data_IF_139600588630
#
_entry.id   IF_139600588630
#
_cell.length_a   1.000
_cell.length_b   1.000
_cell.length_c   1.000
_cell.angle_alpha   90.00
_cell.angle_beta   90.00
_cell.angle_gamma   90.00
#
_symmetry.space_group_name_H-M   'P 1'
#
loop_
_entity.id
_entity.type
_entity.pdbx_description
1 polymer ?
#
# COMPACT_ATOMS: atom_id res chain seq x y z
N UNK A 1 -21.03 7.68 5.60
CA UNK A 1 -20.99 7.03 4.49
C UNK A 1 -19.93 5.64 4.41
N UNK A 2 -20.87 4.52 3.74
CA UNK A 2 -20.17 3.64 3.36
C UNK A 2 -19.30 3.69 2.26
N UNK A 3 -17.78 3.42 2.55
CA UNK A 3 -16.64 3.40 2.25
C UNK A 3 -16.50 2.34 0.96
N UNK A 4 -16.58 2.48 -0.32
CA UNK A 4 -16.05 1.46 -0.94
C UNK A 4 -14.54 1.57 -1.72
N UNK A 5 -13.94 0.46 -1.80
CA UNK A 5 -12.65 0.80 -2.69
C UNK A 5 -11.84 -0.76 -2.17
N UNK A 6 -10.99 -0.68 -2.50
CA UNK A 6 -9.68 -1.52 -2.15
C UNK A 6 -9.32 -1.42 -0.65
N UNK A 7 -9.26 -2.26 0.05
CA UNK A 7 -8.52 -2.49 0.73
C UNK A 7 -7.08 -3.43 1.71
N UNK A 8 -6.78 -3.04 2.57
CA UNK A 8 -5.69 -3.20 3.41
C UNK A 8 -5.51 -3.68 4.92
N UNK A 9 -5.07 -4.79 5.08
CA UNK A 9 -4.47 -4.32 6.88
C UNK A 9 -3.27 -4.26 6.41
N UNK A 10 -3.33 -3.00 7.46
CA UNK A 10 -1.77 -2.07 7.70
C UNK A 10 -1.39 -3.47 8.75
N UNK A 11 -1.86 -3.55 9.95
CA UNK A 11 -1.24 -5.01 10.73
C UNK A 11 -0.27 -5.65 10.14
N UNK A 12 -1.27 -6.69 9.11
CA UNK A 12 -0.68 -7.80 8.79
C UNK A 12 0.44 -7.30 7.69
N UNK A 13 0.50 -6.02 6.94
CA UNK A 13 1.99 -5.49 6.35
C UNK A 13 2.95 -5.42 7.48
N UNK A 14 2.38 -4.32 8.33
CA UNK A 14 3.84 -4.46 9.84
C UNK A 14 4.18 -5.47 10.27
N UNK A 15 3.29 -6.86 10.42
CA UNK A 15 3.94 -8.06 10.70
C UNK A 15 4.53 -8.58 9.47
N UNK A 16 3.75 -8.61 8.52
CA UNK A 16 4.65 -9.40 7.55
C UNK A 16 5.85 -9.10 6.81
N UNK A 17 5.99 -8.32 6.84
CA UNK A 17 6.62 -6.88 5.68
C UNK A 17 7.29 -5.32 6.36
N UNK A 18 7.97 -5.81 7.57
CA UNK A 18 8.16 -4.65 8.71
C UNK A 18 9.30 -3.49 8.24
N UNK A 19 10.36 -3.99 6.87
CA UNK A 19 10.93 -3.23 6.02
C UNK A 19 10.29 -2.66 5.01
N UNK A 20 9.14 -2.92 4.62
CA UNK A 20 7.99 -2.11 3.43
C UNK A 20 7.39 -0.79 4.62
N UNK A 21 7.03 -1.38 5.89
CA UNK A 21 6.18 -0.46 6.70
C UNK A 21 7.80 0.68 7.02
N UNK A 22 8.48 0.47 7.38
CA UNK A 22 9.66 1.43 7.53
C UNK A 22 10.03 2.46 6.51
N UNK A 23 9.83 2.11 5.56
CA UNK A 23 10.08 3.05 3.96
C UNK A 23 9.04 3.63 4.26
N UNK A 24 7.90 3.34 4.05
CA UNK A 24 6.66 4.60 3.84
C UNK A 24 6.02 4.90 5.55
N UNK A 25 5.90 4.43 6.50
CA UNK A 25 5.34 4.82 7.63
C UNK A 25 5.46 6.79 7.89
N UNK A 26 6.08 7.36 7.43
CA UNK A 26 6.03 8.58 7.46
C UNK A 26 5.09 9.39 6.48
N UNK A 27 4.69 8.25 5.43
CA UNK A 27 3.51 9.02 4.31
C UNK A 27 2.68 8.38 5.16
N UNK A 28 2.15 7.86 6.96
CA UNK A 28 1.05 7.46 7.14
C UNK A 28 0.88 8.92 8.25
N UNK A 29 1.83 9.77 8.53
CA UNK A 29 1.74 10.47 9.33
C UNK A 29 0.47 11.23 9.31
N UNK A 30 0.15 11.81 8.31
CA UNK A 30 -1.15 12.81 7.71
C UNK A 30 -2.56 11.91 7.65
N UNK A 31 -2.06 10.29 7.76
CA UNK A 31 -4.12 9.79 7.19
C UNK A 31 -4.52 9.26 9.00
N UNK A 32 -5.24 9.55 9.18
CA UNK A 32 -6.16 9.33 9.94
C UNK A 32 -6.52 7.77 10.14
N UNK A 33 -5.95 6.75 10.43
CA UNK A 33 -6.22 5.52 10.48
C UNK A 33 -7.22 5.06 11.74
N UNK A 34 -8.45 5.01 10.90
CA UNK A 34 -9.77 4.38 12.28
C UNK A 34 -9.15 3.14 12.70
N UNK A 35 -8.94 1.90 11.92
CA UNK A 35 -8.98 0.57 11.67
C UNK A 35 -7.54 0.46 10.91
N UNK A 36 -6.60 -0.25 11.98
CA UNK A 36 -5.66 -0.95 11.05
C UNK A 36 -5.86 -2.34 10.51
N UNK A 37 -6.84 -2.85 10.37
CA UNK A 37 -7.24 -4.33 9.63
C UNK A 37 -7.67 -3.64 8.68
N UNK A 38 -8.33 -2.92 8.38
CA UNK A 38 -8.76 -2.44 6.95
C UNK A 38 -9.28 -1.33 6.84
N UNK A 39 -7.69 -0.89 6.41
CA UNK A 39 -7.03 0.34 5.27
C UNK A 39 -7.64 0.76 4.05
N UNK A 40 -8.33 1.97 3.28
CA UNK A 40 -9.09 2.25 2.38
C UNK A 40 -7.86 2.30 1.20
N UNK A 41 -7.38 1.97 0.14
CA UNK A 41 -6.51 2.69 -0.72
C UNK A 41 -6.63 4.11 -0.79
N UNK A 42 -7.86 4.64 -1.68
CA UNK A 42 -8.16 5.96 -1.60
C UNK A 42 -8.32 6.76 -0.20
N UNK A 43 -8.25 6.79 0.77
CA UNK A 43 -8.05 7.39 2.17
C UNK A 43 -6.35 7.36 1.66
N UNK A 44 -5.45 6.17 1.58
CA UNK A 44 -4.11 6.73 1.52
C UNK A 44 -3.01 7.09 0.48
N UNK A 45 -3.91 7.03 -0.88
CA UNK A 45 -3.72 7.62 -2.04
C UNK A 45 -3.69 9.23 -2.50
N UNK A 46 -4.67 9.68 -1.61
CA UNK A 46 -4.79 11.44 -1.32
C UNK A 46 -3.68 11.55 -0.53
N UNK A 47 -3.16 11.19 0.57
CA UNK A 47 -1.60 11.55 1.05
C UNK A 47 -0.27 11.81 0.55
N UNK A 48 -0.10 10.23 0.24
CA UNK A 48 0.81 10.04 -0.77
C UNK A 48 1.20 10.57 -2.05
N UNK A 49 2.43 10.65 -2.38
CA UNK A 49 2.75 10.81 -3.76
C UNK A 49 2.37 9.76 -4.84
N UNK A 50 2.11 9.64 -5.87
CA UNK A 50 1.76 8.86 -6.88
C UNK A 50 2.83 7.51 -7.15
N UNK A 51 3.94 8.25 -7.29
CA UNK A 51 5.13 6.39 -7.00
C UNK A 51 5.51 5.99 -6.06
N UNK A 52 5.23 6.76 -4.56
CA UNK A 52 5.45 5.87 -3.43
C UNK A 52 4.36 4.66 -3.67
N UNK A 53 2.79 5.23 -4.08
CA UNK A 53 1.88 4.50 -4.06
C UNK A 53 2.18 3.70 -4.65
N UNK A 54 2.90 3.38 -6.08
CA UNK A 54 2.63 2.48 -7.19
C UNK A 54 4.00 1.59 -6.61
N UNK A 55 5.30 2.27 -6.36
CA UNK A 55 6.14 1.25 -5.22
C UNK A 55 5.77 0.44 -4.44
N UNK A 56 4.58 0.94 -3.36
CA UNK A 56 4.17 0.05 -2.05
C UNK A 56 3.38 -1.01 -3.18
N UNK A 57 2.44 -0.36 -4.10
CA UNK A 57 1.62 -1.41 -4.55
C UNK A 57 2.59 -3.11 -5.32
N UNK A 58 3.95 -2.73 -5.75
CA UNK A 58 4.39 -3.22 -6.35
C UNK A 58 5.10 -3.91 -5.17
N UNK A 59 5.58 -3.68 -4.29
CA UNK A 59 5.37 -4.40 -3.14
C UNK A 59 4.83 -5.32 -2.21
N UNK A 60 3.38 -4.73 -2.28
CA UNK A 60 2.37 -6.07 -2.44
C UNK A 60 2.26 -7.10 -2.98
N UNK A 61 2.58 -6.84 -4.47
CA UNK A 61 2.96 -7.85 -5.30
C UNK A 61 3.51 -9.36 -5.04
N UNK A 62 2.92 -10.35 -4.81
CA UNK A 62 4.08 -11.51 -4.84
C UNK A 62 4.75 -11.47 -6.28
N UNK A 63 5.72 -12.10 -5.94
CA UNK A 63 6.78 -12.06 -6.80
C UNK A 63 6.98 -12.49 -8.30
N UNK A 64 6.05 -13.32 -8.31
CA UNK A 64 5.71 -14.58 -9.02
C UNK A 64 4.72 -13.59 -10.38
N UNK A 65 4.11 -12.85 -9.77
CA UNK A 65 3.64 -12.16 -10.35
C UNK A 65 3.46 -10.62 -10.79
N UNK A 66 5.03 -9.98 -9.85
CA UNK A 66 5.97 -8.66 -10.42
C UNK A 66 6.39 -9.21 -12.35
N UNK A 67 6.54 -10.37 -12.34
CA UNK A 67 7.02 -11.00 -13.65
C UNK A 67 5.64 -10.33 -15.37
N UNK A 68 4.51 -10.58 -14.47
CA UNK A 68 3.90 -10.27 -15.77
C UNK A 68 3.43 -8.86 -15.59
N UNK A 69 3.61 -7.76 -14.67
CA UNK A 69 3.49 -6.12 -14.79
C UNK A 69 4.59 -5.82 -15.62
N UNK A 70 5.86 -6.22 -15.52
CA UNK A 70 6.98 -5.57 -16.17
C UNK A 70 7.09 -6.09 -17.31
N UNK A 71 6.37 -6.99 -18.59
CA UNK A 71 5.82 -7.21 -19.64
C UNK A 71 7.31 -7.25 -20.10
N UNK A 72 7.55 -7.93 -21.33
CA UNK A 72 8.51 -7.34 -22.42
C UNK A 72 8.90 -5.80 -22.27
N UNK A 73 9.73 -5.37 -21.93
CA UNK A 73 10.34 -4.01 -22.46
C UNK A 73 10.38 -3.62 -23.70
N UNK A 74 9.52 -3.20 -24.22
CA UNK A 74 9.77 -3.36 -26.13
C UNK A 74 10.78 -2.10 -26.33
#
# INVERSE_FOLDING_TARGET
MEKYGLSFSLRALKESKPEVWERIKDDFNDIKIEDEEKVYFNDFTKHMQGRTVFHFLQELIPDELKKELEGPIK
#
